data_IF_525180598382
#
_entry.id   IF_525180598382
#
_cell.length_a   1.000
_cell.length_b   1.000
_cell.length_c   1.000
_cell.angle_alpha   90.00
_cell.angle_beta   90.00
_cell.angle_gamma   90.00
#
_symmetry.space_group_name_H-M   'P 1'
#
loop_
_entity.id
_entity.type
_entity.pdbx_description
1 polymer ?
#
# COMPACT_ATOMS: atom_id res chain seq x y z
N UNK A 1 10.80 -7.01 3.73
CA UNK A 1 9.64 -6.06 2.94
C UNK A 1 8.59 -5.04 3.60
N UNK A 2 8.66 -4.16 3.33
CA UNK A 2 7.59 -3.16 3.77
C UNK A 2 6.41 -2.40 2.64
N UNK A 3 5.50 -2.20 3.77
CA UNK A 3 4.74 -1.86 2.02
C UNK A 3 4.33 -0.48 2.62
N UNK A 4 4.35 0.63 1.44
CA UNK A 4 4.15 2.14 1.42
C UNK A 4 3.31 2.75 0.59
N UNK A 5 1.79 3.21 1.09
CA UNK A 5 1.28 3.71 0.25
C UNK A 5 1.53 5.11 -0.59
N UNK A 6 1.47 5.83 -1.19
CA UNK A 6 1.51 7.09 -1.76
C UNK A 6 0.30 7.82 -2.73
N UNK A 7 -0.09 8.95 -2.54
CA UNK A 7 -1.22 9.82 -3.00
C UNK A 7 -0.71 9.97 -4.04
N UNK A 8 -1.84 10.10 -5.31
CA UNK A 8 -1.86 10.82 -6.66
C UNK A 8 -2.96 11.86 -6.68
N UNK A 9 -3.01 13.13 -7.03
CA UNK A 9 -3.70 13.77 -7.58
C UNK A 9 -3.60 13.88 -9.38
N UNK A 10 -4.52 14.10 -10.28
CA UNK A 10 -4.78 14.69 -11.69
C UNK A 10 -5.07 15.84 -11.77
N UNK A 11 -4.68 17.16 -12.01
CA UNK A 11 -5.19 18.55 -11.90
C UNK A 11 -4.90 18.45 -13.40
N UNK A 12 -5.49 20.18 -13.78
CA UNK A 12 -5.72 20.66 -14.93
C UNK A 12 -4.72 22.42 -14.28
N UNK A 13 -3.72 22.42 -15.10
CA UNK A 13 -3.20 23.55 -14.73
C UNK A 13 -3.80 25.22 -15.47
N UNK A 14 -3.77 25.98 -15.37
CA UNK A 14 -4.05 27.51 -16.16
C UNK A 14 -3.02 27.57 -17.26
N UNK A 15 -1.71 27.31 -17.11
CA UNK A 15 -0.75 27.54 -18.07
C UNK A 15 -0.08 25.86 -18.49
N UNK A 16 1.11 26.52 -19.23
CA UNK A 16 1.44 24.80 -20.07
C UNK A 16 2.13 24.49 -18.67
N UNK A 17 2.62 23.01 -18.22
CA UNK A 17 3.21 22.11 -17.23
C UNK A 17 5.12 22.45 -18.45
N UNK A 18 6.19 22.12 -17.53
CA UNK A 18 7.41 22.16 -18.27
C UNK A 18 7.55 20.75 -19.05
N UNK A 19 8.26 20.07 -19.84
CA UNK A 19 8.33 19.16 -20.67
C UNK A 19 9.37 18.47 -19.77
N UNK A 20 9.13 17.63 -18.73
CA UNK A 20 10.30 16.50 -17.95
C UNK A 20 9.25 16.14 -16.93
N UNK A 21 9.83 15.63 -16.17
CA UNK A 21 9.93 14.76 -14.46
C UNK A 21 10.41 16.06 -13.67
N UNK A 22 9.44 15.83 -12.93
CA UNK A 22 10.42 17.24 -11.57
C UNK A 22 9.71 16.30 -10.39
N UNK A 23 11.25 16.24 -9.67
CA UNK A 23 10.79 16.57 -7.66
C UNK A 23 11.47 17.58 -7.01
N UNK A 24 10.41 18.02 -6.21
CA UNK A 24 10.98 19.10 -5.47
C UNK A 24 11.80 18.80 -4.34
N UNK A 25 12.94 20.30 -3.83
CA UNK A 25 13.73 19.89 -2.70
C UNK A 25 13.27 20.04 -1.56
N UNK A 26 12.34 20.27 -1.06
CA UNK A 26 11.31 20.60 0.39
C UNK A 26 11.03 18.94 0.49
N UNK A 27 10.89 19.22 1.93
CA UNK A 27 9.88 18.45 2.64
C UNK A 27 8.53 18.92 2.66
N UNK A 28 7.26 17.88 2.73
CA UNK A 28 7.40 16.95 2.18
C UNK A 28 7.68 16.80 0.68
N UNK A 29 8.27 15.41 -0.17
CA UNK A 29 8.37 15.31 -1.08
C UNK A 29 7.21 15.58 -2.07
N UNK A 30 7.45 15.85 -3.25
CA UNK A 30 6.56 15.80 -4.35
C UNK A 30 7.17 15.39 -6.07
N UNK A 31 6.47 14.54 -6.30
CA UNK A 31 6.96 14.71 -8.24
C UNK A 31 5.79 15.07 -8.76
N UNK A 32 6.19 15.67 -9.85
CA UNK A 32 5.09 15.96 -10.71
C UNK A 32 5.53 15.93 -12.33
N UNK A 33 4.92 15.65 -13.33
CA UNK A 33 5.02 15.04 -14.38
C UNK A 33 3.68 15.56 -15.31
N UNK A 34 3.95 16.40 -16.35
CA UNK A 34 2.81 16.43 -17.21
C UNK A 34 2.56 14.81 -17.47
N UNK A 35 1.21 14.74 -18.58
CA UNK A 35 0.63 13.81 -18.77
C UNK A 35 -0.43 14.35 -19.99
N UNK A 36 -0.04 13.77 -21.47
CA UNK A 36 -1.50 14.09 -22.63
C UNK A 36 -2.81 13.72 -21.83
N UNK A 37 -3.78 14.51 -22.09
CA UNK A 37 -5.00 14.09 -22.13
C UNK A 37 -6.13 14.90 -22.64
N UNK A 38 -7.04 14.18 -23.06
CA UNK A 38 -7.86 14.89 -24.37
C UNK A 38 -7.21 16.12 -25.18
N UNK A 39 -7.51 16.90 -25.54
CA UNK A 39 -7.16 18.20 -26.27
C UNK A 39 -5.61 18.68 -26.00
N UNK A 40 -5.29 18.28 -25.05
CA UNK A 40 -3.99 18.90 -24.02
C UNK A 40 -3.61 18.18 -22.84
N UNK A 41 -3.03 18.89 -21.91
CA UNK A 41 -2.38 18.12 -20.71
C UNK A 41 -3.25 18.01 -19.26
N UNK A 42 -2.76 17.13 -18.50
CA UNK A 42 -3.21 16.98 -16.55
C UNK A 42 -1.73 17.51 -16.35
N UNK A 43 -1.53 17.54 -15.16
CA UNK A 43 -0.56 17.41 -14.65
C UNK A 43 -0.99 16.49 -13.01
N UNK A 44 0.48 15.60 -13.32
CA UNK A 44 0.27 14.46 -12.10
C UNK A 44 0.60 14.72 -11.18
N UNK A 45 0.12 14.86 -10.10
CA UNK A 45 1.55 15.26 -8.68
C UNK A 45 1.05 14.05 -7.66
N UNK A 46 2.03 14.01 -7.14
CA UNK A 46 2.41 12.40 -6.28
C UNK A 46 3.11 12.86 -5.20
N UNK A 47 2.87 12.39 -3.69
CA UNK A 47 3.67 12.16 -2.85
C UNK A 47 2.68 11.90 -1.34
N UNK A 48 2.82 12.53 -0.23
CA UNK A 48 2.41 12.48 0.54
C UNK A 48 2.10 10.93 1.26
N UNK A 49 3.32 10.37 1.55
CA UNK A 49 3.87 8.39 1.56
C UNK A 49 3.75 8.40 3.33
N UNK A 50 3.64 7.09 3.41
CA UNK A 50 3.55 6.75 4.97
C UNK A 50 3.07 5.28 4.74
N UNK A 51 3.45 4.58 5.48
CA UNK A 51 3.30 2.94 5.69
C UNK A 51 2.08 2.69 5.68
N UNK A 52 1.95 1.54 5.19
CA UNK A 52 0.30 1.25 5.36
C UNK A 52 -0.57 1.18 6.38
N UNK A 53 -1.19 1.77 6.86
CA UNK A 53 -1.96 1.48 8.57
C UNK A 53 -1.81 2.29 9.15
N UNK A 54 -0.91 2.78 8.90
CA UNK A 54 -0.20 3.97 9.89
C UNK A 54 -1.09 4.90 10.52
N UNK A 55 -1.63 5.83 9.06
CA UNK A 55 -2.52 7.05 8.73
C UNK A 55 -4.04 6.14 8.87
N UNK A 56 -5.31 6.70 9.39
CA UNK A 56 -6.75 6.74 9.37
C UNK A 56 -6.97 7.85 8.78
N UNK A 57 -7.15 8.65 8.52
CA UNK A 57 -7.42 10.23 8.32
C UNK A 57 -6.54 10.00 6.71
N UNK A 58 -6.34 9.46 5.45
CA UNK A 58 -5.85 9.61 4.43
C UNK A 58 -6.43 10.27 3.46
N UNK A 59 -7.60 10.66 3.39
CA UNK A 59 -8.36 11.79 2.76
C UNK A 59 -7.55 13.30 3.38
N UNK A 60 -6.85 13.37 4.48
CA UNK A 60 -5.69 14.03 4.40
C UNK A 60 -4.90 14.57 3.34
N UNK A 61 -4.16 13.38 2.74
CA UNK A 61 -3.54 13.08 2.17
C UNK A 61 -3.50 13.63 0.86
N UNK A 62 -4.48 13.50 0.16
CA UNK A 62 -5.24 14.14 -0.82
C UNK A 62 -5.51 15.67 -0.74
N UNK A 63 -6.01 15.83 0.64
CA UNK A 63 -5.96 17.39 0.50
C UNK A 63 -4.59 18.09 0.56
N UNK A 64 -3.61 17.60 1.40
CA UNK A 64 -2.24 18.23 1.32
C UNK A 64 -2.25 18.53 -0.27
N UNK A 65 -2.08 17.43 -0.94
CA UNK A 65 -1.93 17.42 -2.29
C UNK A 65 -2.60 18.75 -3.08
N UNK A 66 -3.69 18.41 -2.77
CA UNK A 66 -4.58 19.36 -3.40
C UNK A 66 -4.60 20.94 -3.10
N UNK A 67 -3.60 21.18 -1.73
CA UNK A 67 -3.28 22.66 -1.22
C UNK A 67 -2.15 22.67 -1.44
N UNK A 68 -1.19 22.40 -2.14
CA UNK A 68 0.06 22.18 -2.71
C UNK A 68 -0.21 22.86 -4.50
N UNK A 69 -1.21 21.79 -5.20
CA UNK A 69 -1.63 22.44 -6.36
C UNK A 69 -1.98 23.96 -6.47
N UNK A 70 -2.94 23.98 -5.62
CA UNK A 70 -3.35 25.74 -5.51
C UNK A 70 -2.63 26.39 -5.04
N UNK A 71 -1.47 26.06 -4.03
CA UNK A 71 -0.40 26.93 -3.65
C UNK A 71 0.59 27.35 -5.43
N UNK A 72 0.99 26.11 -5.82
CA UNK A 72 2.14 26.22 -6.79
C UNK A 72 1.00 26.62 -8.43
N UNK A 73 0.04 25.89 -8.71
CA UNK A 73 -0.28 26.02 -9.90
C UNK A 73 -1.26 27.00 -9.67
N UNK A 74 -2.00 27.14 -8.93
CA UNK A 74 -3.02 28.50 -8.48
C UNK A 74 -4.51 27.77 -9.65
N UNK A 75 -4.44 26.63 -8.86
CA UNK A 75 -5.64 25.82 -9.59
C UNK A 75 -6.23 25.14 -8.54
N UNK A 76 -8.17 24.21 -8.43
CA UNK A 76 -8.53 23.77 -7.82
C UNK A 76 -9.09 22.65 -8.92
N UNK A 77 -8.77 22.74 -10.10
CA UNK A 77 -9.55 22.04 -11.06
C UNK A 77 -8.45 20.36 -11.15
N UNK A 78 -9.47 19.88 -10.21
CA UNK A 78 -9.00 18.42 -9.78
C UNK A 78 -9.64 17.53 -10.74
N UNK A 79 -8.82 17.17 -11.43
CA UNK A 79 -9.32 15.68 -12.39
C UNK A 79 -9.97 14.33 -11.68
N UNK A 80 -8.84 14.10 -11.13
CA UNK A 80 -8.64 12.57 -10.47
C UNK A 80 -7.62 12.42 -9.33
N UNK A 81 -8.41 11.06 -8.73
CA UNK A 81 -7.35 10.92 -7.39
C UNK A 81 -7.23 9.63 -6.94
N UNK A 82 -5.91 8.99 -6.71
CA UNK A 82 -5.66 7.60 -6.83
C UNK A 82 -4.52 7.84 -5.61
N UNK A 83 -4.68 6.60 -4.88
CA UNK A 83 -3.69 5.91 -4.39
C UNK A 83 -2.61 4.65 -5.15
N UNK A 84 -1.36 4.58 -5.02
CA UNK A 84 -0.68 3.42 -5.46
C UNK A 84 0.07 3.01 -3.92
N UNK A 85 0.20 1.31 -3.73
CA UNK A 85 0.89 0.90 -2.78
C UNK A 85 2.34 0.07 -3.29
N UNK A 86 3.14 0.22 -2.89
CA UNK A 86 4.33 -0.23 -3.14
C UNK A 86 5.12 -1.29 -2.26
N UNK A 87 5.93 -2.22 -2.47
CA UNK A 87 6.70 -2.93 -1.86
C UNK A 87 7.68 -2.64 -1.41
N UNK A 88 8.13 -2.33 -0.80
CA UNK A 88 9.76 -1.61 -0.06
C UNK A 88 10.73 -2.48 0.59
N UNK A 89 11.94 -2.66 0.07
CA UNK A 89 12.76 -3.70 0.61
C UNK A 89 13.89 -2.66 1.96
N UNK A 90 14.21 -3.76 2.40
CA UNK A 90 14.94 -2.89 3.78
C UNK A 90 16.34 -1.91 3.48
N UNK A 91 16.50 -2.66 2.22
CA UNK A 91 18.19 -2.09 1.98
C UNK A 91 18.10 -1.25 0.53
N UNK A 92 16.76 -1.07 -0.09
CA UNK A 92 17.11 -0.02 -1.22
C UNK A 92 16.62 -0.75 -2.79
N UNK A 93 17.50 -2.39 -2.35
CA UNK A 93 17.52 -2.45 -3.80
C UNK A 93 16.25 -3.55 -4.21
N UNK A 94 15.74 -4.43 -5.20
CA UNK A 94 15.00 -4.94 -5.82
C UNK A 94 15.39 -6.34 -5.10
N UNK A 95 14.13 -7.44 -5.18
CA UNK A 95 15.11 -8.79 -4.91
C UNK A 95 14.71 -9.29 -6.44
N UNK A 96 15.44 -9.94 -7.34
CA UNK A 96 15.15 -10.32 -8.84
C UNK A 96 16.23 -11.50 -8.61
N UNK A 97 15.42 -12.59 -8.77
CA UNK A 97 16.15 -14.08 -8.92
C UNK A 97 15.43 -15.05 -8.48
N UNK A 98 16.09 -16.53 -8.57
CA UNK A 98 14.94 -17.43 -8.13
C UNK A 98 15.29 -17.09 -6.57
N UNK A 99 13.19 -17.53 -6.24
CA UNK A 99 12.57 -17.68 -5.03
C UNK A 99 13.99 -17.79 -3.60
N UNK A 100 14.14 -18.78 -3.89
CA UNK A 100 15.35 -19.87 -3.30
C UNK A 100 15.81 -20.53 -3.48
N UNK A 101 17.17 -21.16 -3.27
CA UNK A 101 17.74 -22.35 -3.53
C UNK A 101 17.46 -23.93 -3.71
N UNK A 102 15.94 -23.25 -2.71
CA UNK A 102 15.09 -25.09 -3.34
C UNK A 102 14.00 -24.66 -3.85
N UNK A 103 13.96 -23.88 -4.63
CA UNK A 103 13.05 -23.55 -5.64
C UNK A 103 13.66 -23.13 -6.72
N UNK A 104 14.34 -23.91 -7.82
CA UNK A 104 15.04 -22.80 -8.61
C UNK A 104 14.56 -22.39 -9.71
N UNK A 105 13.68 -22.96 -10.29
CA UNK A 105 12.56 -22.78 -11.29
C UNK A 105 11.28 -21.60 -10.91
N UNK A 106 11.11 -21.43 -9.98
CA UNK A 106 10.23 -19.99 -9.28
C UNK A 106 11.55 -19.11 -9.23
N UNK A 107 10.95 -17.70 -10.39
CA UNK A 107 11.39 -16.73 -10.15
C UNK A 107 11.11 -15.39 -9.85
N UNK A 108 11.60 -14.61 -8.65
CA UNK A 108 10.49 -13.51 -8.39
C UNK A 108 11.28 -12.27 -8.63
N UNK A 109 10.89 -11.31 -9.02
CA UNK A 109 10.92 -9.50 -9.21
C UNK A 109 9.63 -8.88 -8.22
N UNK A 110 10.49 -8.26 -7.49
CA UNK A 110 9.53 -8.05 -6.21
C UNK A 110 10.42 -6.31 -5.40
N UNK A 111 9.98 -5.96 -5.06
CA UNK A 111 10.65 -4.73 -4.24
C UNK A 111 11.25 -3.74 -4.94
N UNK A 112 10.40 -3.43 -6.18
CA UNK A 112 10.60 -2.06 -6.73
C UNK A 112 10.74 -0.47 -6.22
N UNK A 113 9.97 -0.77 -4.66
CA UNK A 113 9.66 0.79 -4.42
C UNK A 113 8.98 1.75 -5.47
N UNK A 114 8.98 2.68 -5.83
CA UNK A 114 8.52 3.50 -6.51
C UNK A 114 8.92 3.22 -8.49
N UNK A 115 9.98 2.39 -8.47
CA UNK A 115 10.74 2.73 -9.64
C UNK A 115 10.66 1.23 -10.36
N UNK A 116 9.15 0.69 -10.49
CA UNK A 116 8.77 -0.12 -11.02
C UNK A 116 8.44 -0.47 -12.90
N UNK A 117 9.42 0.79 -13.56
CA UNK A 117 9.33 1.29 -14.97
C UNK A 117 10.60 0.46 -15.31
N UNK A 118 11.52 0.86 -14.59
CA UNK A 118 13.21 1.19 -14.53
C UNK A 118 13.80 -0.53 -14.08
N UNK A 119 13.23 -1.06 -12.69
CA UNK A 119 13.28 -1.81 -12.46
C UNK A 119 12.97 -3.57 -13.41
N UNK A 120 11.46 -3.31 -13.67
CA UNK A 120 10.93 -4.61 -14.35
C UNK A 120 11.72 -4.29 -15.57
N UNK A 121 12.67 -3.22 -16.39
CA UNK A 121 13.38 -4.07 -17.54
C UNK A 121 14.72 -4.60 -17.03
N UNK A 122 15.59 -4.08 -15.73
CA UNK A 122 16.21 -4.79 -15.60
C UNK A 122 15.79 -6.18 -14.93
N UNK A 123 14.88 -6.39 -14.24
CA UNK A 123 14.40 -7.62 -13.82
C UNK A 123 14.37 -8.82 -14.89
N UNK A 124 13.83 -8.27 -16.55
CA UNK A 124 13.56 -8.50 -17.79
C UNK A 124 15.16 -9.40 -17.76
N UNK A 125 15.93 -8.42 -17.87
CA UNK A 125 17.04 -9.31 -18.11
C UNK A 125 18.16 -9.64 -17.66
N UNK A 126 17.72 -10.15 -15.95
CA UNK A 126 18.27 -10.77 -15.06
C UNK A 126 17.35 -11.97 -15.33
N UNK A 127 16.62 -12.24 -15.55
CA UNK A 127 15.44 -13.46 -15.46
C UNK A 127 15.73 -14.39 -16.53
N UNK A 128 16.10 -13.04 -17.96
CA UNK A 128 15.96 -14.13 -19.31
C UNK A 128 17.88 -14.36 -19.24
N UNK A 129 18.51 -14.13 -18.99
CA UNK A 129 19.97 -14.54 -18.56
C UNK A 129 20.27 -15.51 -17.80
N UNK A 130 19.28 -15.70 -16.76
CA UNK A 130 19.30 -16.95 -15.82
C UNK A 130 18.55 -18.52 -16.28
N UNK A 131 17.29 -17.74 -17.19
CA UNK A 131 17.03 -18.97 -18.02
C UNK A 131 17.81 -19.44 -19.11
N UNK A 132 18.49 -19.05 -20.32
CA UNK A 132 19.35 -19.15 -21.10
C UNK A 132 20.41 -19.74 -20.46
N UNK A 133 21.17 -18.71 -19.54
CA UNK A 133 22.93 -18.78 -19.49
C UNK A 133 22.65 -19.47 -18.25
N UNK A 134 22.19 -19.82 -17.05
CA UNK A 134 22.07 -19.99 -15.72
C UNK A 134 22.64 -19.07 -15.06
N UNK A 135 23.25 -17.59 -15.41
CA UNK A 135 24.23 -17.03 -14.60
C UNK A 135 23.75 -15.90 -15.32
N UNK A 136 23.63 -14.78 -14.29
CA UNK A 136 23.62 -13.13 -14.75
C UNK A 136 24.82 -12.77 -14.11
N UNK A 137 25.21 -11.19 -14.66
CA UNK A 137 26.61 -10.77 -13.67
C UNK A 137 26.03 -9.83 -12.76
N UNK A 138 24.23 -9.18 -12.91
CA UNK A 138 23.94 -8.36 -11.88
C UNK A 138 23.15 -9.59 -11.14
N UNK A 139 23.15 -10.69 -10.93
CA UNK A 139 23.00 -11.62 -10.17
C UNK A 139 22.90 -11.46 -8.91
N UNK A 140 24.36 -10.84 -8.36
CA UNK A 140 24.55 -10.59 -6.60
C UNK A 140 23.63 -9.67 -5.56
N UNK A 141 23.81 -8.56 -6.48
CA UNK A 141 23.36 -7.28 -5.92
C UNK A 141 21.77 -7.36 -6.27
N UNK A 142 20.91 -8.47 -6.92
CA UNK A 142 19.46 -8.44 -6.64
C UNK A 142 18.94 -10.09 -6.42
N UNK A 143 19.99 -10.61 -5.82
CA UNK A 143 19.51 -11.81 -5.55
C UNK A 143 18.66 -11.63 -4.50
N UNK A 144 17.31 -12.69 -4.47
CA UNK A 144 16.76 -12.75 -3.05
C UNK A 144 17.47 -13.20 -2.05
N UNK A 145 18.54 -13.82 -2.08
CA UNK A 145 18.98 -14.53 -0.27
C UNK A 145 20.48 -13.89 -0.36
N UNK A 146 20.46 -12.64 -0.89
CA UNK A 146 22.06 -11.72 -0.80
C UNK A 146 21.82 -11.49 0.72
N UNK A 147 23.65 -11.77 0.99
CA UNK A 147 23.87 -11.75 2.25
C UNK A 147 24.42 -10.40 2.94
N UNK A 148 24.68 -9.33 2.23
CA UNK A 148 25.31 -8.36 2.46
C UNK A 148 24.06 -7.70 2.90
N UNK A 149 23.34 -7.66 3.93
CA UNK A 149 21.92 -6.71 4.60
C UNK A 149 22.95 -6.34 6.01
N UNK A 150 24.22 -6.13 6.40
CA UNK A 150 24.26 -6.07 7.49
C UNK A 150 23.91 -4.22 7.48
N UNK A 151 24.15 -3.57 6.46
CA UNK A 151 23.54 -1.81 7.00
C UNK A 151 21.93 -2.35 6.74
N UNK A 152 21.22 -3.16 6.84
CA UNK A 152 19.73 -2.48 6.82
C UNK A 152 19.42 -3.68 7.74
N UNK A 153 19.94 -4.27 8.70
CA UNK A 153 19.63 -5.31 9.66
C UNK A 153 18.93 -4.58 10.68
N UNK A 154 19.29 -3.70 11.10
CA UNK A 154 18.30 -2.54 11.72
C UNK A 154 16.82 -2.55 11.50
N UNK A 155 17.03 -2.28 10.52
CA UNK A 155 15.76 -1.70 9.27
C UNK A 155 14.83 -2.91 9.44
N UNK A 156 15.38 -4.43 9.56
CA UNK A 156 14.94 -5.44 9.16
C UNK A 156 14.15 -5.57 10.52
N UNK A 157 14.71 -6.03 11.66
CA UNK A 157 14.45 -5.97 12.85
C UNK A 157 12.91 -4.87 13.36
N UNK A 158 13.68 -3.22 13.05
CA UNK A 158 12.13 -2.35 13.10
C UNK A 158 10.88 -2.69 12.91
N UNK A 159 11.36 -3.67 11.21
CA UNK A 159 10.00 -3.84 10.52
C UNK A 159 9.14 -4.77 11.08
N UNK A 160 9.73 -6.14 11.52
CA UNK A 160 8.92 -7.31 12.45
C UNK A 160 8.94 -6.93 13.91
N UNK A 161 9.43 -5.69 14.13
CA UNK A 161 9.03 -5.32 15.79
C UNK A 161 7.92 -4.49 15.54
N UNK A 162 7.47 -3.93 14.26
CA UNK A 162 6.27 -3.30 14.54
C UNK A 162 5.19 -4.36 13.86
N UNK A 163 5.42 -4.94 13.13
CA UNK A 163 4.32 -6.24 12.73
C UNK A 163 3.83 -7.00 14.00
N UNK A 164 4.63 -7.12 15.23
CA UNK A 164 4.72 -7.53 16.57
C UNK A 164 3.57 -7.00 17.14
N UNK A 165 3.94 -5.51 17.53
CA UNK A 165 3.28 -4.49 17.67
C UNK A 165 1.89 -4.51 17.49
N UNK A 166 1.87 -4.25 16.22
CA UNK A 166 0.43 -3.58 15.45
C UNK A 166 -0.16 -5.00 15.69
N UNK A 167 0.43 -6.19 15.69
CA UNK A 167 -0.51 -7.70 16.23
C UNK A 167 -1.16 -7.43 17.25
N UNK A 168 -0.58 -7.24 18.20
CA UNK A 168 -0.37 -6.77 19.99
C UNK A 168 -1.87 -5.57 20.15
N UNK A 169 -0.87 -4.64 20.06
CA UNK A 169 -1.64 -3.15 19.93
C UNK A 169 -3.22 -3.17 19.40
N UNK A 170 -2.82 -3.66 18.39
CA UNK A 170 -4.87 -3.80 17.62
C UNK A 170 -5.59 -4.40 18.36
N UNK A 171 -5.00 -5.85 18.54
CA UNK A 171 -5.80 -7.07 19.58
C UNK A 171 -6.48 -6.17 20.92
N UNK A 172 -5.51 -5.45 21.50
CA UNK A 172 -6.03 -4.41 22.89
C UNK A 172 -6.75 -2.97 22.85
N UNK A 173 -6.25 -2.66 21.35
CA UNK A 173 -7.23 -1.40 21.59
C UNK A 173 -8.40 -1.38 22.17
N UNK A 174 -9.24 -0.29 22.54
CA UNK A 174 -10.53 -1.11 23.04
C UNK A 174 -11.55 -0.19 21.22
N UNK A 175 -12.64 -0.63 21.55
CA UNK A 175 -13.54 -0.21 20.37
C UNK A 175 -14.94 0.34 21.02
N UNK A 176 -15.51 1.19 20.55
CA UNK A 176 -16.77 2.27 21.38
C UNK A 176 -17.68 0.76 20.98
N UNK A 177 -18.49 0.89 21.99
CA UNK A 177 -20.05 0.37 21.85
C UNK A 177 -21.42 1.11 21.81
N UNK A 178 -21.27 2.57 21.95
CA UNK A 178 -21.86 3.54 22.01
C UNK A 178 -21.11 3.68 20.49
N UNK A 179 -21.50 4.12 19.32
CA UNK A 179 -21.46 4.44 18.17
C UNK A 179 -22.56 4.95 17.12
N UNK A 180 -22.11 6.22 16.47
CA UNK A 180 -22.98 6.26 15.38
C UNK A 180 -21.85 6.51 14.34
N UNK A 181 -22.41 6.29 12.78
CA UNK A 181 -21.51 6.16 11.49
C UNK A 181 -22.33 7.82 11.01
N UNK A 182 -21.98 8.65 10.93
CA UNK A 182 -22.15 9.27 9.75
C UNK A 182 -22.29 8.63 8.16
N UNK A 183 -22.98 9.23 6.78
CA UNK A 183 -22.60 8.31 5.82
C UNK A 183 -21.54 8.19 5.15
N UNK A 184 -20.79 7.48 4.47
CA UNK A 184 -19.59 7.69 3.99
C UNK A 184 -18.28 7.33 5.20
N UNK A 185 -18.78 6.92 6.65
CA UNK A 185 -17.96 6.87 7.81
C UNK A 185 -17.35 5.48 8.02
N UNK A 186 -16.21 4.61 8.27
CA UNK A 186 -16.19 3.49 8.78
C UNK A 186 -15.33 3.79 9.80
N UNK A 187 -15.05 2.66 10.66
CA UNK A 187 -13.97 2.69 12.06
C UNK A 187 -14.64 1.16 12.82
N UNK A 188 -13.16 1.16 13.52
CA UNK A 188 -13.90 -0.25 14.89
C UNK A 188 -14.98 0.22 15.66
N UNK A 189 -15.68 -0.62 15.79
CA UNK A 189 -16.50 -0.81 16.66
C UNK A 189 -17.24 -2.28 17.21
N UNK A 190 -17.50 -1.97 18.75
CA UNK A 190 -17.55 -3.26 19.42
C UNK A 190 -19.01 -3.37 19.50
N UNK A 191 -19.91 -5.22 18.99
CA UNK A 191 -20.89 -5.17 19.44
C UNK A 191 -21.37 -6.62 19.87
N UNK A 192 -21.56 -6.98 20.59
CA UNK A 192 -21.81 -8.23 21.42
C UNK A 192 -20.35 -8.37 22.14
N UNK A 193 -19.63 -7.68 22.27
CA UNK A 193 -17.81 -8.06 22.82
C UNK A 193 -17.43 -8.59 21.41
N UNK A 194 -17.99 -8.50 20.31
CA UNK A 194 -16.75 -8.81 19.36
C UNK A 194 -16.72 -7.16 18.97
N UNK A 195 -15.20 -6.59 18.43
CA UNK A 195 -14.71 -5.90 17.71
C UNK A 195 -15.10 -5.96 16.39
N UNK A 196 -15.36 -5.39 15.68
CA UNK A 196 -15.60 -5.42 14.47
C UNK A 196 -15.09 -3.81 13.44
N UNK A 197 -15.15 -4.26 11.82
CA UNK A 197 -15.07 -3.21 11.14
C UNK A 197 -16.33 -2.48 10.89
N UNK A 198 -16.93 -1.33 10.78
CA UNK A 198 -18.30 -0.97 10.39
C UNK A 198 -18.35 0.35 9.45
N UNK A 199 -18.75 0.39 8.41
CA UNK A 199 -18.86 1.24 7.67
C UNK A 199 -20.57 1.30 7.00
N UNK A 200 -20.86 2.81 6.97
CA UNK A 200 -22.17 3.42 6.77
C UNK A 200 -21.52 3.41 5.09
N UNK A 201 -22.91 3.11 4.40
CA UNK A 201 -22.71 3.36 2.97
C UNK A 201 -23.49 4.75 2.71
N UNK A 202 -23.49 5.59 1.83
CA UNK A 202 -24.06 7.03 1.10
C UNK A 202 -25.51 6.49 1.02
N UNK A 203 -25.97 5.44 1.22
CA UNK A 203 -27.34 5.05 1.45
C UNK A 203 -28.04 4.89 2.75
N UNK A 204 -27.25 4.90 3.59
CA UNK A 204 -27.28 4.66 5.08
C UNK A 204 -27.55 3.04 5.51
N UNK A 205 -27.18 1.87 4.49
CA UNK A 205 -26.61 1.17 4.41
C UNK A 205 -25.33 0.53 5.84
N UNK A 206 -25.49 -0.58 6.89
CA UNK A 206 -24.30 -0.43 7.04
C UNK A 206 -23.84 -1.85 7.05
N UNK A 207 -22.33 -1.72 6.62
CA UNK A 207 -21.28 -2.86 5.91
C UNK A 207 -20.99 -3.15 7.21
N UNK A 208 -20.62 -4.57 7.76
CA UNK A 208 -19.26 -5.16 8.90
C UNK A 208 -18.86 -5.92 8.72
N UNK A 209 -17.82 -6.31 8.78
CA UNK A 209 -16.61 -7.47 8.79
C UNK A 209 -16.06 -7.83 9.90
N UNK A 210 -15.86 -8.92 9.96
CA UNK A 210 -15.03 -9.39 10.93
C UNK A 210 -13.05 -8.47 10.36
N UNK A 211 -12.48 -7.33 11.38
CA UNK A 211 -11.22 -6.53 11.01
C UNK A 211 -10.27 -7.94 11.31
N UNK A 212 -10.44 -9.15 11.53
CA UNK A 212 -9.11 -9.52 12.01
C UNK A 212 -8.69 -9.68 10.38
N UNK A 213 -7.59 -9.29 10.02
CA UNK A 213 -6.29 -10.09 8.62
C UNK A 213 -6.53 -11.19 8.48
N UNK A 214 -7.32 -11.93 7.29
CA UNK A 214 -6.95 -13.29 6.64
C UNK A 214 -5.65 -13.91 6.75
N UNK A 215 -4.57 -12.75 6.96
CA UNK A 215 -2.78 -13.48 6.43
C UNK A 215 -2.54 -13.97 7.63
N UNK A 216 -2.25 -12.85 8.69
CA UNK A 216 -1.70 -13.08 9.98
C UNK A 216 -2.29 -12.59 11.09
N UNK A 217 -3.83 -12.38 11.29
CA UNK A 217 -4.49 -11.90 12.13
C UNK A 217 -4.33 -10.53 12.76
N UNK A 218 -3.94 -9.70 11.85
CA UNK A 218 -3.09 -8.35 12.49
C UNK A 218 -4.77 -7.74 12.60
N UNK A 219 -4.88 -6.84 12.82
CA UNK A 219 -6.08 -5.92 13.58
C UNK A 219 -6.58 -5.02 12.22
N UNK A 220 -7.09 -4.74 11.15
CA UNK A 220 -7.55 -4.13 10.30
C UNK A 220 -7.95 -2.51 10.70
N UNK A 221 -7.31 -1.70 9.55
CA UNK A 221 -8.01 -0.01 9.97
C UNK A 221 -8.52 0.32 8.80
N UNK A 222 -9.35 1.14 8.85
CA UNK A 222 -10.26 2.32 8.23
C UNK A 222 -9.27 2.58 7.10
N UNK A 223 -9.65 2.88 6.00
CA UNK A 223 -9.04 3.62 4.52
C UNK A 223 -9.90 4.44 4.53
N UNK A 224 -9.91 5.98 4.61
CA UNK A 224 -11.48 6.76 4.60
C UNK A 224 -11.47 7.56 2.90
N UNK A 225 -10.06 7.34 2.51
CA UNK A 225 -9.74 8.03 1.20
C UNK A 225 -10.01 7.03 0.02
N UNK A 226 -10.10 5.99 0.18
CA UNK A 226 -10.26 4.53 -0.77
C UNK A 226 -11.81 4.08 0.00
N UNK A 227 -12.08 3.33 0.79
CA UNK A 227 -12.96 3.49 1.71
C UNK A 227 -12.72 1.65 1.59
N UNK A 228 -11.21 1.21 2.40
CA UNK A 228 -10.94 0.08 2.24
C UNK A 228 -10.99 -0.09 3.93
N UNK A 229 -10.54 -1.38 4.01
CA UNK A 229 -9.87 -1.83 5.03
C UNK A 229 -8.40 -2.23 4.89
N UNK A 230 -7.27 -1.93 5.54
CA UNK A 230 -6.08 -1.74 5.01
C UNK A 230 -5.44 -2.45 6.32
N UNK A 231 -4.67 -3.65 6.05
CA UNK A 231 -3.65 -4.24 7.36
C UNK A 231 -2.22 -3.80 7.49
N UNK A 232 -2.11 -3.04 8.91
CA UNK A 232 -1.05 -2.43 9.21
C UNK A 232 0.37 -3.12 8.66
N UNK A 233 0.38 -4.40 8.93
CA UNK A 233 1.49 -5.23 9.44
C UNK A 233 1.83 -5.93 7.68
N UNK A 234 1.50 -6.14 6.77
CA UNK A 234 1.68 -7.00 5.29
C UNK A 234 1.00 -5.57 4.22
N UNK A 235 -0.05 -5.19 4.76
CA UNK A 235 -0.38 -4.48 3.45
C UNK A 235 -1.76 -4.96 2.87
N UNK A 236 -2.16 -6.19 3.15
CA UNK A 236 -3.50 -6.69 2.49
C UNK A 236 -4.39 -5.73 2.67
N UNK A 237 -5.31 -5.27 1.48
CA UNK A 237 -6.52 -4.89 1.79
C UNK A 237 -7.87 -5.48 1.37
N UNK A 238 -8.98 -4.92 2.07
CA UNK A 238 -10.47 -5.34 1.76
C UNK A 238 -11.33 -4.24 1.22
N UNK A 239 -12.35 -4.52 0.60
CA UNK A 239 -13.48 -4.00 0.49
C UNK A 239 -14.12 -3.98 1.39
N UNK A 240 -15.54 -2.41 1.62
CA UNK A 240 -16.51 -2.82 2.58
C UNK A 240 -16.85 -3.60 3.11
N UNK A 241 -17.33 -4.68 2.07
CA UNK A 241 -17.81 -6.27 2.58
C UNK A 241 -17.17 -7.19 2.63
N UNK A 242 -15.39 -6.50 2.81
CA UNK A 242 -14.66 -7.94 2.87
C UNK A 242 -13.93 -8.58 2.02
N UNK A 243 -14.50 -8.02 0.49
CA UNK A 243 -13.75 -8.71 -0.59
C UNK A 243 -11.77 -8.38 -0.54
N UNK A 244 -11.46 -9.29 -1.33
CA UNK A 244 -9.57 -9.42 -0.93
C UNK A 244 -9.51 -8.19 -2.50
N UNK A 245 -9.04 -6.65 -1.84
CA UNK A 245 -8.77 -6.04 -2.87
C UNK A 245 -6.67 -6.54 -3.29
N UNK A 246 -6.39 -6.73 -2.57
CA UNK A 246 -5.07 -6.66 -2.30
C UNK A 246 -4.47 -8.08 -1.29
N UNK A 247 -3.92 -8.27 -2.08
CA UNK A 247 -2.67 -9.51 -1.07
C UNK A 247 -1.28 -8.79 0.09
N UNK A 248 -0.81 -9.71 0.58
CA UNK A 248 -1.42 -11.18 1.01
C UNK A 248 -2.38 -11.89 0.84
N UNK A 249 -3.05 -11.34 1.90
CA UNK A 249 -4.45 -12.35 2.48
C UNK A 249 -4.95 -12.77 0.82
N UNK A 250 -5.54 -14.14 1.02
CA UNK A 250 -6.01 -14.92 -0.03
C UNK A 250 -7.40 -15.50 0.12
N UNK A 251 -8.09 -15.13 1.48
CA UNK A 251 -8.83 -15.03 2.01
C UNK A 251 -9.44 -13.93 2.08
N UNK A 252 -11.06 -13.81 1.69
CA UNK A 252 -12.00 -12.52 2.07
C UNK A 252 -12.14 -13.02 3.51
N UNK A 253 -12.57 -11.42 4.48
CA UNK A 253 -13.58 -11.73 5.67
C UNK A 253 -14.42 -12.20 5.35
N UNK A 254 -14.87 -12.32 6.59
CA UNK A 254 -16.12 -13.13 6.71
C UNK A 254 -17.36 -11.39 7.77
N UNK A 255 -18.36 -11.81 7.49
CA UNK A 255 -19.42 -11.47 8.76
C UNK A 255 -19.31 -11.56 9.76
N UNK A 256 -19.31 -10.51 10.89
CA UNK A 256 -18.92 -10.13 12.74
C UNK A 256 -20.60 -12.12 12.93
N UNK A 257 -20.95 -12.10 11.81
CA UNK A 257 -22.05 -13.01 12.61
C UNK A 257 -22.31 -14.53 12.30
N UNK A 258 -21.22 -14.16 11.00
CA UNK A 258 -20.38 -16.14 10.68
C UNK A 258 -19.72 -16.43 11.62
N UNK A 259 -18.58 -17.67 11.20
CA UNK A 259 -17.16 -17.87 11.50
C UNK A 259 -16.29 -16.67 11.54
N UNK A 260 -15.52 -16.99 12.93
CA UNK A 260 -14.31 -16.05 12.42
C UNK A 260 -13.58 -16.23 11.18
N UNK A 261 -12.96 -15.41 10.80
CA UNK A 261 -12.14 -15.34 9.86
C UNK A 261 -10.56 -16.34 10.26
N UNK A 262 -10.56 -17.33 8.65
CA UNK A 262 -9.38 -18.31 8.45
C UNK A 262 -7.98 -17.65 8.27
N UNK A 263 -7.50 -17.38 9.11
CA UNK A 263 -6.19 -17.33 9.08
C UNK A 263 -5.13 -17.95 8.36
N UNK A 264 -4.69 -17.49 7.22
CA UNK A 264 -3.50 -18.23 6.07
C UNK A 264 -2.57 -17.55 6.14
N UNK A 265 -1.17 -17.71 6.94
CA UNK A 265 0.10 -17.35 6.66
C UNK A 265 0.86 -17.55 5.53
N UNK A 266 0.58 -18.71 4.56
CA UNK A 266 1.44 -19.17 3.34
C UNK A 266 0.81 -18.55 2.05
N UNK A 267 1.75 -18.02 1.55
CA UNK A 267 1.67 -17.26 0.27
C UNK A 267 1.55 -18.09 -1.01
N UNK A 268 2.15 -18.70 -0.78
CA UNK A 268 2.57 -20.08 -1.90
C UNK A 268 1.98 -21.43 -0.90
N UNK A 269 1.11 -21.90 -1.43
CA UNK A 269 0.17 -23.27 -0.79
C UNK A 269 1.55 -24.68 -1.25
#
# INVERSE_FOLDING_TARGET
MYVEKSYIIAIKTNEPFPEGMFINAEDPPRSMRSQRYKDGEMVIIAGENHKVGDETDTNSRYNNLIEFANETFKTQNILYRWSAQDCMTVDDVPYIGNLTSKTPNIYVATGFKKWGMTSGTAAALIIKDLIVKGDSPYLPVFYPSRTDISASAEEFINQNADVVKELVTGKLKAAPKDFKLENGEGRAVEVDGKKIGAYKDNKGNIHMVDKTCTHLGCELKWNDGEKSWDCPCHGSRFSIDGDIIEGPASKPLNHPDEQPNKINPNIFG
#
